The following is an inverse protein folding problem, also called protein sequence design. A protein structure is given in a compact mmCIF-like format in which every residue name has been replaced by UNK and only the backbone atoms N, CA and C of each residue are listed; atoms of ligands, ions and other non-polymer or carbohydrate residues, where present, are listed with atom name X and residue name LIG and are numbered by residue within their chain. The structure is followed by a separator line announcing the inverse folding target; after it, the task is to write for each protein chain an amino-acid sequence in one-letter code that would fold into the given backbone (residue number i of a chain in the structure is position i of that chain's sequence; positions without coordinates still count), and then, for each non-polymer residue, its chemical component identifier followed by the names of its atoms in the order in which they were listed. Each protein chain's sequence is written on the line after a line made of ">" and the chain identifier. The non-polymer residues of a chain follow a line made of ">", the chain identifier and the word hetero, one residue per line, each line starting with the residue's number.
data_IF_764746069209
#
_entry.id   IF_764746069209
#
_cell.length_a   1.000
_cell.length_b   1.000
_cell.length_c   1.000
_cell.angle_alpha   90.00
_cell.angle_beta   90.00
_cell.angle_gamma   90.00
#
_symmetry.space_group_name_H-M   'P 1'
#
loop_
_entity.id
_entity.type
_entity.pdbx_description
1 polymer ?
#
# COMPACT_ATOMS: atom_id res chain seq x y z
N UNK A 1 -10.24 -18.35 53.07
CA UNK A 1 -10.72 -19.04 51.83
C UNK A 1 -11.19 -18.44 50.95
N UNK A 2 -10.27 -17.78 49.94
CA UNK A 2 -10.22 -17.18 48.39
C UNK A 2 -9.90 -18.03 48.10
N UNK A 3 -10.70 -18.97 47.14
CA UNK A 3 -10.03 -19.41 45.35
C UNK A 3 -10.91 -19.10 44.31
N UNK A 4 -10.91 -18.37 43.13
CA UNK A 4 -11.22 -18.96 41.81
C UNK A 4 -12.82 -18.59 41.12
N UNK A 5 -13.21 -17.75 40.24
CA UNK A 5 -13.43 -17.88 39.57
C UNK A 5 -13.33 -16.75 38.18
N UNK A 6 -12.30 -16.48 37.80
CA UNK A 6 -12.83 -15.99 36.11
C UNK A 6 -11.39 -15.98 35.66
N UNK A 7 -11.19 -16.83 34.51
CA UNK A 7 -9.89 -17.23 33.59
C UNK A 7 -10.56 -17.29 32.10
N UNK A 8 -11.09 -16.72 31.55
CA UNK A 8 -11.86 -16.92 30.58
C UNK A 8 -11.53 -15.48 29.58
N UNK A 9 -11.06 -14.08 29.67
CA UNK A 9 -11.51 -13.07 28.90
C UNK A 9 -9.70 -12.45 28.65
N UNK A 10 -8.35 -12.74 28.78
CA UNK A 10 -7.47 -12.10 28.74
C UNK A 10 -6.91 -12.61 27.00
N UNK A 11 -7.25 -13.99 26.66
CA UNK A 11 -6.92 -14.32 24.93
C UNK A 11 -8.06 -13.40 23.98
N UNK A 12 -9.30 -12.71 24.16
CA UNK A 12 -10.02 -12.23 23.07
C UNK A 12 -9.35 -10.56 23.30
N UNK A 13 -8.71 -10.36 24.49
CA UNK A 13 -8.30 -8.86 23.91
C UNK A 13 -6.74 -8.67 23.35
N UNK A 14 -6.52 -9.86 22.33
CA UNK A 14 -5.02 -9.78 21.30
C UNK A 14 -5.37 -8.68 21.23
N UNK A 15 -4.10 -8.32 20.44
CA UNK A 15 -3.54 -6.80 20.47
C UNK A 15 -4.00 -5.81 19.62
N UNK A 16 -4.81 -5.24 19.84
CA UNK A 16 -5.43 -3.94 18.34
C UNK A 16 -4.08 -3.37 17.94
N UNK A 17 -2.81 -3.43 18.84
CA UNK A 17 -1.57 -2.64 18.89
C UNK A 17 -0.62 -3.59 17.84
N UNK A 18 -0.85 -4.89 17.87
CA UNK A 18 -0.15 -5.79 16.89
C UNK A 18 -0.33 -5.96 15.56
N UNK A 19 -1.82 -5.62 15.27
CA UNK A 19 -2.30 -5.48 14.24
C UNK A 19 -2.44 -3.68 13.81
N UNK A 20 -2.06 -2.58 14.06
CA UNK A 20 -1.60 -1.53 14.26
C UNK A 20 -0.29 -1.21 13.89
N UNK A 21 0.62 -2.08 14.32
CA UNK A 21 2.18 -2.03 13.75
C UNK A 21 2.41 -2.18 12.44
N UNK A 22 1.45 -3.22 12.29
CA UNK A 22 1.42 -3.71 9.85
C UNK A 22 0.81 -2.76 9.20
N UNK A 23 0.20 -1.79 9.95
CA UNK A 23 0.04 -0.47 9.35
C UNK A 23 0.92 0.40 8.81
N UNK A 24 1.06 1.01 7.22
CA UNK A 24 2.45 1.40 7.47
C UNK A 24 1.85 3.01 7.30
N UNK A 25 1.98 3.75 8.47
CA UNK A 25 1.60 4.96 8.92
C UNK A 25 2.68 5.97 8.66
N UNK A 26 3.46 5.76 8.67
CA UNK A 26 4.54 6.42 8.03
C UNK A 26 4.27 6.56 6.37
N UNK A 27 4.35 5.87 5.96
CA UNK A 27 4.33 5.98 4.27
C UNK A 27 2.78 6.69 3.86
N UNK A 28 2.00 6.55 4.78
CA UNK A 28 0.51 7.48 4.42
C UNK A 28 0.60 8.39 4.73
N UNK A 29 1.60 8.97 5.74
CA UNK A 29 1.43 10.04 6.58
C UNK A 29 3.08 11.13 5.55
N UNK A 30 3.66 10.42 4.88
CA UNK A 30 4.97 10.57 4.51
C UNK A 30 3.99 12.24 3.13
N UNK A 31 5.06 13.16 3.27
CA UNK A 31 5.07 14.32 2.31
C UNK A 31 5.74 14.25 1.27
N UNK A 32 6.34 13.19 0.64
CA UNK A 32 7.03 13.38 -0.69
C UNK A 32 7.45 11.78 -1.04
N UNK A 33 7.37 11.54 -2.17
CA UNK A 33 7.72 10.03 -2.81
C UNK A 33 8.61 9.37 -1.89
N UNK A 34 10.07 9.77 -2.18
CA UNK A 34 10.91 9.27 -1.27
C UNK A 34 10.95 9.19 -0.29
N UNK A 35 10.22 9.57 0.67
CA UNK A 35 9.86 9.54 2.36
C UNK A 35 9.02 8.28 2.09
N UNK A 36 7.43 8.45 1.49
CA UNK A 36 7.10 6.99 1.55
C UNK A 36 7.83 5.74 0.96
N UNK A 37 8.23 5.58 -0.43
CA UNK A 37 9.14 4.72 -0.59
C UNK A 37 9.66 3.84 -0.30
N UNK A 38 10.91 4.67 0.99
CA UNK A 38 11.60 4.61 2.15
C UNK A 38 11.01 4.04 3.24
N UNK A 39 9.95 4.48 3.65
CA UNK A 39 9.07 4.15 4.82
C UNK A 39 8.74 2.74 4.27
N UNK A 40 8.13 2.34 3.24
CA UNK A 40 7.41 1.03 2.64
C UNK A 40 8.64 0.27 2.45
N UNK A 41 9.65 0.12 1.71
CA UNK A 41 10.61 -0.53 1.03
C UNK A 41 11.78 -0.66 1.73
N UNK A 42 12.03 0.81 2.62
CA UNK A 42 13.33 1.24 3.33
C UNK A 42 14.33 1.35 2.70
N UNK A 43 15.62 1.35 2.56
CA UNK A 43 16.76 1.96 1.49
C UNK A 43 16.84 1.02 0.09
N UNK A 44 16.17 -0.05 -0.25
CA UNK A 44 16.20 -0.90 -1.59
C UNK A 44 16.10 0.30 -2.68
N UNK A 45 17.49 0.07 -3.60
CA UNK A 45 17.69 0.93 -4.66
C UNK A 45 16.46 1.02 -5.41
N UNK A 46 15.53 1.65 -5.71
CA UNK A 46 14.48 1.60 -7.05
C UNK A 46 15.78 1.26 -8.23
N UNK A 47 14.93 0.91 -9.23
CA UNK A 47 15.32 0.34 -10.20
C UNK A 47 14.27 0.28 -11.34
N UNK A 48 14.32 1.15 -12.56
CA UNK A 48 13.04 0.67 -13.39
C UNK A 48 13.39 -0.22 -14.29
N UNK A 49 12.14 -0.33 -14.22
CA UNK A 49 12.00 -1.90 -15.23
C UNK A 49 10.38 -1.80 -16.17
N UNK A 50 10.86 -2.18 -17.66
CA UNK A 50 9.90 -2.16 -18.35
C UNK A 50 9.01 -3.42 -18.49
N UNK A 51 9.31 -4.29 -16.72
CA UNK A 51 8.20 -5.30 -17.21
C UNK A 51 7.25 -4.68 -15.54
N UNK A 52 7.04 -3.75 -15.52
CA UNK A 52 5.77 -2.86 -15.29
C UNK A 52 4.97 -2.66 -15.79
N UNK A 53 3.95 -2.67 -15.75
CA UNK A 53 2.84 -2.17 -16.69
C UNK A 53 1.79 -1.27 -15.58
N UNK A 54 1.56 -0.15 -16.10
CA UNK A 54 0.47 0.80 -15.30
C UNK A 54 -0.49 1.10 -16.46
N UNK A 55 -1.91 0.99 -16.47
CA UNK A 55 -2.95 1.35 -16.96
C UNK A 55 -3.99 2.31 -16.21
N UNK A 56 -4.31 3.86 -16.05
CA UNK A 56 -4.22 4.79 -15.52
C UNK A 56 -5.79 5.67 -16.51
N UNK A 57 -7.01 6.16 -16.38
CA UNK A 57 -7.31 6.62 -17.07
C UNK A 57 -6.73 8.47 -17.92
N UNK A 58 -6.62 8.70 -19.11
CA UNK A 58 -5.81 9.57 -19.22
C UNK A 58 -6.49 11.23 -18.51
N UNK A 59 -7.62 11.21 -18.26
CA UNK A 59 -8.34 12.00 -17.85
C UNK A 59 -9.43 11.22 -16.76
N UNK A 60 -9.31 11.49 -15.54
CA UNK A 60 -10.24 11.29 -14.28
C UNK A 60 -11.38 12.19 -13.65
N UNK A 61 -12.78 11.41 -15.04
CA UNK A 61 -13.48 12.53 -14.48
C UNK A 61 -14.54 12.82 -13.43
N UNK A 62 -13.85 11.83 -12.63
CA UNK A 62 -14.23 11.36 -10.90
C UNK A 62 -12.94 11.55 -9.96
N UNK A 63 -12.46 12.39 -9.61
CA UNK A 63 -11.05 12.50 -8.72
C UNK A 63 -10.93 11.49 -7.50
N UNK A 64 -12.68 11.25 -7.13
CA UNK A 64 -12.86 10.50 -6.06
C UNK A 64 -12.60 9.36 -6.37
N UNK A 65 -12.93 8.46 -7.71
CA UNK A 65 -12.96 7.35 -7.62
C UNK A 65 -12.23 7.20 -9.01
N UNK A 66 -10.64 7.00 -8.93
CA UNK A 66 -10.00 6.86 -10.13
C UNK A 66 -9.72 5.51 -10.51
N UNK A 67 -10.04 4.93 -11.46
CA UNK A 67 -9.28 2.84 -11.41
C UNK A 67 -7.86 3.04 -11.65
N UNK A 68 -7.43 2.34 -11.61
CA UNK A 68 -5.85 1.86 -11.80
C UNK A 68 -5.79 0.46 -12.05
N UNK A 69 -5.12 -0.14 -12.81
CA UNK A 69 -4.79 -1.31 -12.83
C UNK A 69 -3.27 -0.79 -13.51
N UNK A 70 -2.67 -2.13 -12.74
CA UNK A 70 -1.53 -2.43 -12.60
C UNK A 70 -0.77 -4.13 -12.65
N UNK A 71 0.02 -4.33 -13.44
CA UNK A 71 0.18 -5.53 -13.83
C UNK A 71 1.54 -5.67 -13.91
N UNK A 72 2.99 -6.70 -13.64
CA UNK A 72 3.71 -7.06 -13.80
C UNK A 72 4.17 -8.57 -14.21
N UNK A 73 4.94 -8.40 -15.04
CA UNK A 73 5.75 -9.64 -15.45
C UNK A 73 6.83 -10.21 -14.39
N UNK A 74 6.97 -9.53 -13.67
CA UNK A 74 8.38 -9.88 -12.81
C UNK A 74 8.39 -11.16 -11.72
N UNK A 75 9.08 -12.03 -12.06
CA UNK A 75 8.18 -13.18 -11.06
C UNK A 75 9.03 -12.54 -9.37
N UNK A 76 8.63 -13.78 -8.41
CA UNK A 76 8.92 -12.79 -7.05
C UNK A 76 8.19 -11.96 -6.40
N UNK A 77 7.18 -11.03 -6.85
CA UNK A 77 6.60 -9.96 -6.79
C UNK A 77 6.26 -9.94 -5.07
N UNK A 78 6.93 -9.30 -4.17
CA UNK A 78 6.31 -9.56 -2.51
C UNK A 78 5.24 -8.39 -2.36
N UNK A 79 4.86 -7.42 -3.06
CA UNK A 79 4.77 -6.20 -2.94
C UNK A 79 3.99 -5.05 -3.98
N UNK A 80 3.58 -4.67 -4.28
CA UNK A 80 2.83 -3.95 -5.47
C UNK A 80 2.41 -2.58 -4.77
N UNK A 81 3.42 -1.39 -4.91
CA UNK A 81 2.90 -0.05 -3.93
C UNK A 81 2.32 1.12 -5.21
N UNK A 82 1.04 1.77 -5.11
CA UNK A 82 1.05 2.93 -6.39
C UNK A 82 1.35 4.03 -5.08
N UNK A 83 2.02 5.12 -5.66
CA UNK A 83 2.20 6.41 -5.67
C UNK A 83 1.94 7.53 -6.50
N UNK A 84 0.94 8.91 -6.05
CA UNK A 84 0.68 10.01 -6.88
C UNK A 84 1.56 11.11 -5.80
N UNK A 85 2.51 11.83 -6.97
CA UNK A 85 3.53 12.77 -6.42
C UNK A 85 2.32 13.62 -5.72
N UNK A 86 1.48 14.24 -6.48
CA UNK A 86 1.13 15.51 -5.91
C UNK A 86 -0.64 15.59 -5.18
N UNK A 87 -0.83 14.21 -4.23
CA UNK A 87 -1.72 14.27 -3.70
C UNK A 87 -0.94 14.69 -2.59
N UNK A 88 -2.15 14.92 -1.58
CA UNK A 88 -1.61 15.44 0.29
C UNK A 88 -1.25 14.21 0.74
N UNK A 89 -1.33 12.88 0.66
CA UNK A 89 -1.13 11.86 0.59
C UNK A 89 -0.17 11.29 -0.69
N UNK A 90 0.85 11.53 -0.75
CA UNK A 90 1.16 10.63 -2.24
C UNK A 90 1.37 9.18 -2.18
N UNK A 91 1.80 8.73 -1.31
CA UNK A 91 1.51 7.38 -1.10
C UNK A 91 -0.61 6.53 -0.87
N UNK A 92 -0.43 6.13 -1.94
CA UNK A 92 -1.98 5.79 -2.73
C UNK A 92 -2.41 4.59 -2.29
N UNK A 93 -1.60 3.63 -2.32
CA UNK A 93 -2.19 1.89 -1.45
C UNK A 93 -1.04 1.24 -1.93
N UNK A 94 -0.82 0.02 -0.79
CA UNK A 94 -0.04 -0.82 -1.50
C UNK A 94 -1.05 -2.33 -1.37
N UNK A 95 -0.37 -3.44 -2.08
CA UNK A 95 -0.59 -4.94 -1.34
C UNK A 95 0.87 -5.64 -1.32
N UNK A 96 0.39 -7.01 -0.19
CA UNK A 96 1.36 -7.85 -0.36
C UNK A 96 1.05 -8.67 -1.07
N UNK A 97 1.45 -9.19 -1.99
CA UNK A 97 1.42 -10.34 -3.25
C UNK A 97 2.19 -11.69 -2.53
N UNK A 98 1.10 -13.00 -2.21
CA UNK A 98 1.62 -14.04 -1.91
C UNK A 98 2.62 -14.42 -3.28
N UNK A 99 3.36 -15.58 -2.56
CA UNK A 99 4.32 -16.36 -3.92
C UNK A 99 2.95 -17.16 -4.78
N UNK A 100 3.51 -16.77 -5.88
CA UNK A 100 2.13 -17.39 -7.26
C UNK A 100 0.79 -16.93 -6.98
N UNK A 101 0.21 -15.98 -6.55
CA UNK A 101 -0.66 -14.75 -7.05
C UNK A 101 -0.71 -14.02 -8.26
N UNK A 102 0.68 -13.57 -8.92
CA UNK A 102 0.54 -13.08 -9.70
C UNK A 102 0.54 -11.51 -9.39
N UNK A 103 1.47 -11.08 -10.36
CA UNK A 103 1.86 -9.60 -10.26
C UNK A 103 0.46 -8.92 -10.62
N UNK A 104 -0.73 -8.73 -10.62
CA UNK A 104 -1.68 -7.77 -11.15
C UNK A 104 -2.83 -7.28 -9.58
N UNK A 105 -2.66 -5.58 -9.79
CA UNK A 105 -3.48 -5.38 -8.90
C UNK A 105 -4.10 -4.08 -9.41
N UNK A 106 -5.77 -4.33 -9.07
CA UNK A 106 -6.41 -3.13 -9.83
C UNK A 106 -7.51 -2.60 -8.25
N UNK A 107 -7.20 -1.17 -7.99
CA UNK A 107 -7.80 -0.42 -6.91
C UNK A 107 -8.52 0.84 -7.78
N UNK A 108 -9.08 1.39 -7.16
CA UNK A 108 -9.42 2.48 -7.10
C UNK A 108 -9.34 3.40 -6.02
N UNK A 109 -8.20 4.69 -6.30
CA UNK A 109 -7.75 5.36 -5.94
C UNK A 109 -8.34 6.91 -5.79
N UNK A 110 -8.39 7.94 -4.83
CA UNK A 110 -8.71 9.13 -4.76
C UNK A 110 -7.77 9.88 -5.14
N UNK A 111 -7.76 10.64 -6.49
CA UNK A 111 -6.70 12.05 -6.85
C UNK A 111 -7.06 12.88 -6.83
N UNK A 112 -6.95 14.17 -6.40
CA UNK A 112 -6.72 15.34 -5.97
C UNK A 112 -6.75 16.19 -6.90
N UNK A 113 -5.82 15.98 -7.81
CA UNK A 113 -5.64 16.63 -9.29
C UNK A 113 -4.59 15.96 -9.94
N UNK A 114 -4.28 16.33 -11.74
CA UNK A 114 -3.73 15.44 -12.46
C UNK A 114 -1.92 15.77 -12.06
N UNK A 115 -1.67 14.06 -11.64
CA UNK A 115 -0.17 14.07 -11.00
C UNK A 115 -0.12 12.57 -12.05
N UNK A 116 1.68 12.48 -11.88
CA UNK A 116 1.93 11.38 -12.38
C UNK A 116 1.94 10.23 -11.58
N UNK A 117 1.62 9.09 -11.37
CA UNK A 117 1.18 7.69 -10.79
C UNK A 117 2.25 7.11 -11.12
N UNK A 118 3.27 6.45 -10.17
CA UNK A 118 4.60 5.76 -10.01
C UNK A 118 4.02 4.39 -9.23
N UNK A 119 4.15 3.37 -10.34
CA UNK A 119 4.53 1.88 -9.55
C UNK A 119 5.37 1.88 -8.93
N UNK A 120 5.90 0.65 -7.98
CA UNK A 120 7.21 0.24 -7.04
C UNK A 120 6.42 -1.33 -7.25
#
# INVERSE_FOLDING_TARGET
>A
MGTIAVAAAAGLLTPRRLLAASWPEAAFGAKNESDAVKALFGDTPVVDSDAISIKAPLQAENGAVVPIKVWTSLSDVESIAIVVDKNPAPYATSVEVMPGAGGLYSTRIKMGQTSPVTCY
#
